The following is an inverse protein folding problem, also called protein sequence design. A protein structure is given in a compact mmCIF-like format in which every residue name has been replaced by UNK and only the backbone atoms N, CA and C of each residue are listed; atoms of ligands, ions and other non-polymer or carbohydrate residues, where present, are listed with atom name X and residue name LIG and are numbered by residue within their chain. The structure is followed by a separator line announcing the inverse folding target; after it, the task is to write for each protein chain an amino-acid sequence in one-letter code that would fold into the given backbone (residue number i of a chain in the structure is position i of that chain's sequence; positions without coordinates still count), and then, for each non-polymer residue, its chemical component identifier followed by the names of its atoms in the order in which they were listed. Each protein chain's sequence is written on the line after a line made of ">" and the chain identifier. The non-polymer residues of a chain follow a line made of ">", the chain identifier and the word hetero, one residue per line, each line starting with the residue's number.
data_IF_598322499809
#
_entry.id   IF_598322499809
#
_cell.length_a   1.000
_cell.length_b   1.000
_cell.length_c   1.000
_cell.angle_alpha   90.00
_cell.angle_beta   90.00
_cell.angle_gamma   90.00
#
_symmetry.space_group_name_H-M   'P 1'
#
loop_
_entity.id
_entity.type
_entity.pdbx_description
1 polymer ?
#
# COMPACT_ATOMS: atom_id res chain seq x y z
N UNK A 1 -35.14 22.95 -2.75
CA UNK A 1 -33.63 22.81 -2.30
C UNK A 1 -33.82 21.22 -1.68
N UNK A 2 -34.52 20.69 -1.31
CA UNK A 2 -34.08 18.80 -0.92
C UNK A 2 -33.59 18.66 -2.05
N UNK A 3 -33.98 18.38 -3.04
CA UNK A 3 -33.76 17.90 -4.64
C UNK A 3 -32.22 18.79 -5.23
N UNK A 4 -31.98 20.15 -4.79
CA UNK A 4 -30.84 20.63 -5.48
C UNK A 4 -29.52 19.79 -4.27
N UNK A 5 -29.99 19.53 -3.07
CA UNK A 5 -28.73 19.29 -2.13
C UNK A 5 -28.32 17.39 -2.10
N UNK A 6 -29.87 16.85 -2.94
CA UNK A 6 -29.33 15.58 -3.16
C UNK A 6 -28.31 15.59 -4.57
N UNK A 7 -28.60 16.53 -5.73
CA UNK A 7 -27.80 16.32 -6.90
C UNK A 7 -26.33 17.23 -6.43
N UNK A 8 -25.95 17.66 -5.61
CA UNK A 8 -24.95 18.38 -5.23
C UNK A 8 -24.04 16.90 -4.26
N UNK A 9 -24.90 16.16 -3.53
CA UNK A 9 -24.31 14.92 -2.47
C UNK A 9 -23.80 14.13 -3.83
N UNK A 10 -24.31 13.68 -4.96
CA UNK A 10 -24.49 12.67 -5.83
C UNK A 10 -23.00 13.36 -6.37
N UNK A 11 -22.91 14.25 -7.43
CA UNK A 11 -21.63 15.15 -7.85
C UNK A 11 -20.60 14.36 -6.91
N UNK A 12 -20.43 15.22 -5.92
CA UNK A 12 -19.73 14.63 -4.76
C UNK A 12 -19.05 13.14 -4.35
N UNK A 13 -19.63 12.34 -4.81
CA UNK A 13 -19.59 10.93 -4.87
C UNK A 13 -19.59 10.67 -5.87
N UNK A 14 -19.61 11.10 -7.06
CA UNK A 14 -19.26 10.36 -8.43
C UNK A 14 -17.98 10.68 -8.54
N UNK A 15 -17.21 11.83 -7.96
CA UNK A 15 -15.80 13.08 -8.49
C UNK A 15 -14.89 11.72 -7.59
N UNK A 16 -15.22 11.07 -6.10
CA UNK A 16 -14.07 10.57 -5.98
C UNK A 16 -14.47 9.03 -6.00
N UNK A 17 -14.76 8.48 -7.51
CA UNK A 17 -14.81 6.89 -7.82
C UNK A 17 -14.09 7.21 -8.82
N UNK A 18 -14.05 8.15 -9.55
CA UNK A 18 -12.91 9.00 -10.51
C UNK A 18 -11.46 8.36 -10.71
N UNK A 19 -11.15 8.64 -9.73
CA UNK A 19 -9.74 8.19 -9.23
C UNK A 19 -9.11 7.55 -8.90
N UNK A 20 -9.88 6.18 -8.42
CA UNK A 20 -9.67 4.98 -8.30
C UNK A 20 -9.46 4.40 -9.59
N UNK A 21 -9.85 4.96 -10.42
CA UNK A 21 -10.21 3.74 -11.79
C UNK A 21 -8.99 4.01 -12.58
N UNK A 22 -8.40 5.27 -12.51
CA UNK A 22 -7.17 5.84 -13.23
C UNK A 22 -5.82 5.25 -12.86
N UNK A 23 -6.01 4.92 -11.60
CA UNK A 23 -4.43 4.39 -11.25
C UNK A 23 -4.96 2.80 -11.45
N UNK A 24 -5.95 2.26 -11.45
CA UNK A 24 -5.73 1.07 -11.64
C UNK A 24 -5.62 0.72 -13.06
N UNK A 25 -5.55 0.95 -14.05
CA UNK A 25 -5.56 0.85 -15.51
C UNK A 25 -4.41 1.59 -15.58
N UNK A 26 -3.85 2.20 -14.60
CA UNK A 26 -1.83 2.38 -15.10
C UNK A 26 -1.31 1.09 -14.43
N UNK A 27 -1.81 0.37 -13.70
CA UNK A 27 -1.25 -0.46 -12.95
C UNK A 27 -1.42 -1.73 -14.24
N UNK A 28 -2.52 -1.75 -14.40
CA UNK A 28 -3.40 -3.13 -15.59
C UNK A 28 -2.12 -2.67 -17.06
N UNK A 29 -2.06 -1.84 -17.78
CA UNK A 29 -1.50 -1.16 -18.22
C UNK A 29 0.18 -1.74 -18.36
N UNK A 30 1.14 -1.53 -16.91
CA UNK A 30 2.05 -2.33 -16.07
C UNK A 30 2.46 -3.74 -16.11
N UNK A 31 1.03 -4.50 -15.98
CA UNK A 31 1.14 -5.77 -15.97
C UNK A 31 1.35 -6.07 -17.46
N UNK A 32 0.32 -5.81 -18.11
CA UNK A 32 0.32 -6.03 -19.60
C UNK A 32 1.68 -5.74 -20.10
N UNK A 33 2.48 -4.73 -20.51
CA UNK A 33 3.69 -4.50 -20.71
C UNK A 33 4.65 -5.04 -20.14
N UNK A 34 4.71 -5.72 -19.31
CA UNK A 34 5.78 -6.43 -19.12
C UNK A 34 5.84 -8.32 -18.60
N UNK A 35 4.43 -8.52 -18.98
CA UNK A 35 3.94 -9.76 -18.18
C UNK A 35 4.11 -9.83 -16.88
N UNK A 36 4.03 -8.87 -16.07
CA UNK A 36 4.19 -9.43 -14.49
C UNK A 36 2.81 -9.09 -13.82
N UNK A 37 2.58 -9.85 -13.08
CA UNK A 37 1.47 -9.59 -11.75
C UNK A 37 1.74 -8.39 -10.83
N UNK A 38 1.12 -7.48 -10.42
CA UNK A 38 1.58 -6.39 -9.48
C UNK A 38 0.81 -6.34 -8.49
N UNK A 39 1.23 -6.08 -6.92
CA UNK A 39 0.15 -5.76 -5.77
C UNK A 39 0.84 -4.58 -5.58
N UNK A 40 0.00 -4.00 -4.79
CA UNK A 40 0.49 -2.89 -4.70
C UNK A 40 -0.38 -2.26 -3.16
N UNK A 41 0.09 -1.79 -2.25
CA UNK A 41 -0.72 -0.93 -1.19
C UNK A 41 0.34 0.12 -0.46
N UNK A 42 -0.46 1.20 -0.34
CA UNK A 42 0.19 2.36 -0.15
C UNK A 42 -0.70 3.24 0.98
N UNK A 43 -0.35 3.68 1.96
CA UNK A 43 -0.91 4.14 2.55
C UNK A 43 -0.58 5.87 3.17
N UNK A 44 -1.31 6.65 3.00
CA UNK A 44 -0.95 8.15 3.30
C UNK A 44 -1.10 8.27 4.65
N UNK A 45 -0.27 8.49 5.82
CA UNK A 45 -0.44 8.14 7.48
C UNK A 45 -0.55 9.30 8.08
N UNK A 46 -0.53 11.06 7.11
CA UNK A 46 -1.28 11.86 7.58
C UNK A 46 -2.54 11.93 7.16
N UNK A 47 -2.93 11.45 6.40
CA UNK A 47 -4.79 11.94 6.24
C UNK A 47 -5.53 10.51 6.12
N UNK A 48 -4.64 8.97 6.17
CA UNK A 48 -5.57 8.22 5.83
C UNK A 48 -5.78 7.04 4.27
N UNK A 49 -5.34 8.17 3.79
CA UNK A 49 -5.51 8.29 1.93
C UNK A 49 -5.04 6.56 1.51
N UNK A 50 -5.77 5.93 0.95
CA UNK A 50 -5.04 4.36 1.16
C UNK A 50 -5.21 4.53 -1.31
N UNK A 51 -3.92 3.77 -1.52
CA UNK A 51 -3.73 3.56 -2.97
C UNK A 51 -3.90 1.66 -2.52
N UNK A 52 -4.50 1.44 -3.70
CA UNK A 52 -4.43 -0.26 -3.79
C UNK A 52 -4.34 -0.87 -5.02
N UNK A 53 -4.02 -2.03 -5.02
CA UNK A 53 -4.45 -3.01 -6.55
C UNK A 53 -4.15 -4.51 -6.09
N UNK A 54 -4.51 -5.37 -5.99
CA UNK A 54 -4.42 -6.57 -5.76
C UNK A 54 -3.83 -7.14 -3.95
N UNK A 55 -4.08 -5.59 -3.17
CA UNK A 55 -3.11 -5.85 -2.11
C UNK A 55 -3.36 -7.22 -1.29
N UNK A 56 -4.75 -7.71 -1.36
CA UNK A 56 -4.60 -9.28 -0.83
C UNK A 56 -4.45 -10.41 -1.21
N UNK A 57 -3.84 -10.45 -2.74
CA UNK A 57 -3.11 -11.69 -3.11
C UNK A 57 -1.74 -11.78 -3.22
N UNK A 58 -1.22 -12.81 -2.21
CA UNK A 58 0.17 -13.48 -2.16
C UNK A 58 0.82 -13.33 -2.63
N UNK A 59 2.01 -13.07 -2.78
CA UNK A 59 3.32 -12.84 -3.44
C UNK A 59 4.37 -13.58 -2.44
N UNK A 60 5.63 -14.20 -3.00
CA UNK A 60 7.02 -14.33 -2.09
C UNK A 60 7.18 -13.09 -1.30
N UNK A 61 7.86 -13.37 -0.56
CA UNK A 61 8.19 -11.89 0.25
C UNK A 61 9.64 -11.61 -0.07
N UNK A 62 10.44 -12.75 -0.30
CA UNK A 62 11.74 -12.25 -0.60
C UNK A 62 12.92 -11.61 0.43
N UNK A 63 13.47 -10.88 -0.12
CA UNK A 63 14.67 -10.75 0.86
C UNK A 63 13.67 -9.30 1.42
N UNK A 64 12.48 -8.71 1.20
CA UNK A 64 11.88 -7.59 2.05
C UNK A 64 11.82 -7.88 4.05
N UNK A 65 11.31 -9.42 4.06
CA UNK A 65 11.15 -9.72 5.28
C UNK A 65 12.68 -9.30 6.18
N UNK A 66 13.39 -8.92 5.21
CA UNK A 66 14.92 -8.65 6.32
C UNK A 66 14.73 -7.62 7.17
N UNK A 67 13.62 -6.71 6.54
CA UNK A 67 13.17 -5.22 7.48
C UNK A 67 12.56 -5.37 8.25
N UNK A 68 11.42 -6.58 8.49
CA UNK A 68 10.75 -6.84 9.82
C UNK A 68 11.79 -7.79 10.75
N UNK A 69 12.09 -8.75 9.95
CA UNK A 69 13.17 -9.35 10.82
C UNK A 69 13.75 -8.53 11.62
N UNK A 70 14.70 -7.80 10.69
CA UNK A 70 15.56 -6.77 11.94
C UNK A 70 14.47 -5.97 13.11
N UNK A 71 13.72 -5.82 12.37
CA UNK A 71 12.96 -4.41 13.53
C UNK A 71 12.17 -5.43 14.48
N UNK A 72 12.26 -6.55 14.34
CA UNK A 72 11.61 -7.62 15.33
C UNK A 72 13.11 -7.87 16.30
N UNK A 73 14.83 -7.92 15.94
CA UNK A 73 15.87 -8.36 16.54
C UNK A 73 15.65 -6.65 17.01
N UNK A 74 15.94 -5.44 16.74
CA UNK A 74 15.90 -4.30 17.63
C UNK A 74 14.92 -4.48 18.99
N UNK A 75 13.46 -4.59 18.62
CA UNK A 75 12.56 -4.63 19.53
C UNK A 75 12.62 -5.88 20.66
N UNK A 76 13.42 -6.95 20.65
CA UNK A 76 13.67 -8.11 21.47
C UNK A 76 15.13 -7.90 21.97
N UNK A 77 15.78 -7.20 21.49
CA UNK A 77 17.33 -6.94 22.00
C UNK A 77 17.54 -5.65 22.73
N UNK A 78 18.35 -5.70 24.02
CA UNK A 78 18.55 -4.15 24.38
C UNK A 78 19.38 -3.69 23.38
N UNK A 79 19.52 -2.22 23.07
CA UNK A 79 20.69 -1.60 22.45
C UNK A 79 22.05 -1.77 23.26
N UNK A 80 22.37 -1.93 24.21
CA UNK A 80 23.50 -2.03 24.57
C UNK A 80 24.40 -4.23 24.58
N UNK A 81 23.41 -4.70 24.05
CA UNK A 81 23.44 -6.16 23.32
C UNK A 81 23.69 -6.10 21.54
N UNK A 82 23.43 -4.93 20.97
CA UNK A 82 23.66 -4.87 19.83
C UNK A 82 25.00 -5.44 19.00
N UNK A 83 25.78 -4.53 19.59
CA UNK A 83 27.55 -4.90 19.67
C UNK A 83 27.68 -6.06 19.42
N UNK A 84 26.95 -7.30 20.02
CA UNK A 84 27.50 -8.50 19.83
C UNK A 84 27.86 -8.98 19.09
N UNK A 85 29.39 -9.08 18.90
CA UNK A 85 30.17 -9.89 17.60
C UNK A 85 29.43 -11.08 17.13
N UNK A 86 29.29 -11.54 15.80
CA UNK A 86 28.55 -12.92 15.87
C UNK A 86 29.85 -13.20 15.30
N UNK A 87 30.14 -14.43 15.36
CA UNK A 87 31.67 -15.45 14.34
C UNK A 87 30.24 -16.46 13.71
N UNK A 88 30.62 -16.66 12.51
CA UNK A 88 30.20 -17.40 11.63
C UNK A 88 31.13 -18.30 11.03
#
# INVERSE_FOLDING_TARGET
>A
MKKLMILIILALILSACNTKNSTNNAIEKLEKKYGANIGMYALNTQNGEELSFNKNKRFAYASTLKAISSAMLLEQTPYNKLNKKIHI
#
